data_IF_988281436203
#
_entry.id   IF_988281436203
#
_cell.length_a   1.000
_cell.length_b   1.000
_cell.length_c   1.000
_cell.angle_alpha   90.00
_cell.angle_beta   90.00
_cell.angle_gamma   90.00
#
_symmetry.space_group_name_H-M   'P 1'
#
loop_
_entity.id
_entity.type
_entity.pdbx_description
1 polymer ?
#
# COMPACT_ATOMS: atom_id res chain seq x y z
N UNK A 1 -6.53 17.10 -6.56
CA UNK A 1 -7.20 15.64 -6.20
C UNK A 1 -6.75 15.33 -4.55
N UNK A 2 -8.04 14.86 -4.15
CA UNK A 2 -7.30 14.31 -2.75
C UNK A 2 -7.46 13.11 -2.70
N UNK A 3 -6.50 12.22 -1.84
CA UNK A 3 -6.18 11.00 -1.48
C UNK A 3 -5.80 10.56 -0.94
N UNK A 4 -6.44 9.17 -0.12
CA UNK A 4 -6.64 8.45 1.07
C UNK A 4 -5.79 7.37 0.74
N UNK A 5 -4.81 7.45 0.84
CA UNK A 5 -3.90 5.68 0.97
C UNK A 5 -3.72 5.17 2.74
N UNK A 6 -4.28 4.19 2.64
CA UNK A 6 -4.63 3.18 4.02
C UNK A 6 -3.38 2.17 3.75
N UNK A 7 -2.59 1.94 4.89
CA UNK A 7 -1.01 1.02 4.59
C UNK A 7 -1.84 -0.41 4.97
N UNK A 8 -0.62 -1.25 4.62
CA UNK A 8 -1.50 -2.87 4.91
C UNK A 8 -2.20 -3.07 6.14
N UNK A 9 -3.40 -3.45 5.28
CA UNK A 9 -4.27 -4.06 6.20
C UNK A 9 -3.93 -5.34 6.76
N UNK A 10 -4.39 -6.02 7.95
CA UNK A 10 -3.70 -7.04 8.73
C UNK A 10 -5.22 -7.87 9.02
N UNK A 11 -5.25 -9.30 8.10
CA UNK A 11 -6.45 -10.09 8.42
C UNK A 11 -7.74 -9.51 8.70
N UNK A 12 -8.64 -10.21 9.42
CA UNK A 12 -9.66 -9.75 9.53
C UNK A 12 -10.04 -8.52 10.74
N UNK A 13 -9.53 -8.69 11.49
CA UNK A 13 -9.33 -7.15 12.03
C UNK A 13 -9.35 -5.79 11.49
N UNK A 14 -7.96 -5.60 10.41
CA UNK A 14 -8.07 -4.40 9.77
C UNK A 14 -8.85 -4.69 8.45
N UNK A 15 -9.59 -6.33 8.05
CA UNK A 15 -10.75 -5.71 7.12
C UNK A 15 -11.65 -4.77 7.65
N UNK A 16 -12.20 -5.59 9.24
CA UNK A 16 -13.38 -4.59 10.17
C UNK A 16 -13.14 -3.39 10.18
N UNK A 17 -11.95 -2.96 10.60
CA UNK A 17 -12.16 -1.58 10.50
C UNK A 17 -11.62 -0.22 9.34
N UNK A 18 -11.27 -1.23 8.38
CA UNK A 18 -11.50 -0.26 6.96
C UNK A 18 -13.46 -0.60 7.05
N UNK A 19 -13.73 -1.56 7.07
CA UNK A 19 -15.36 -1.92 6.50
C UNK A 19 -16.15 -0.64 7.69
N UNK A 20 -15.95 -0.47 8.63
CA UNK A 20 -16.45 0.07 9.15
C UNK A 20 -16.07 1.91 9.82
N UNK A 21 -14.69 1.62 9.29
CA UNK A 21 -13.88 3.73 9.62
C UNK A 21 -14.34 4.25 8.19
N UNK A 22 -14.49 3.32 6.98
CA UNK A 22 -14.34 3.87 5.23
C UNK A 22 -15.31 4.77 5.17
N UNK A 23 -16.06 4.50 5.40
CA UNK A 23 -16.92 5.22 5.22
C UNK A 23 -17.52 6.31 5.60
N UNK A 24 -17.09 6.43 7.02
CA UNK A 24 -17.42 7.92 7.66
C UNK A 24 -16.08 8.86 7.44
N UNK A 25 -15.01 8.36 6.84
CA UNK A 25 -13.68 8.65 6.63
C UNK A 25 -13.77 9.75 5.01
N UNK A 26 -14.66 8.66 4.27
CA UNK A 26 -15.15 9.39 2.85
C UNK A 26 -15.68 10.29 3.01
N UNK A 27 -16.88 10.18 4.34
CA UNK A 27 -17.86 11.24 4.52
C UNK A 27 -17.45 12.80 4.71
N UNK A 28 -16.25 12.63 5.70
CA UNK A 28 -15.48 13.77 6.39
C UNK A 28 -14.42 14.32 5.47
N UNK A 29 -13.99 13.43 4.59
CA UNK A 29 -12.33 14.08 3.60
C UNK A 29 -12.94 14.28 2.58
N UNK A 30 -14.02 13.39 1.82
CA UNK A 30 -14.48 12.98 0.65
C UNK A 30 -13.23 12.91 -0.19
N UNK A 31 -12.18 11.94 -0.33
CA UNK A 31 -11.12 11.88 -0.74
C UNK A 31 -11.68 11.04 -2.63
N UNK A 32 -11.15 11.78 -3.21
CA UNK A 32 -11.47 11.45 -4.90
C UNK A 32 -11.05 9.78 -5.49
N UNK A 33 -10.10 9.68 -4.59
CA UNK A 33 -9.54 8.34 -4.70
C UNK A 33 -8.99 7.78 -3.19
N UNK A 34 -9.34 6.48 -3.17
CA UNK A 34 -9.01 5.59 -1.71
C UNK A 34 -8.44 4.52 -2.48
N UNK A 35 -7.26 4.48 -1.85
CA UNK A 35 -5.93 3.40 -2.69
C UNK A 35 -5.72 2.39 -0.91
N UNK A 36 -5.64 1.44 -0.90
CA UNK A 36 -5.17 0.24 0.02
C UNK A 36 -4.17 -0.84 -0.04
N UNK A 37 -3.29 -0.96 0.64
CA UNK A 37 -2.53 -2.01 0.75
C UNK A 37 -3.36 -3.13 1.15
N UNK A 38 -3.78 -4.37 0.38
CA UNK A 38 -4.41 -5.14 0.95
C UNK A 38 -3.73 -6.72 1.12
N UNK A 39 -1.91 -7.03 0.91
CA UNK A 39 -1.46 -7.77 1.01
C UNK A 39 -1.43 -8.95 2.01
N UNK A 40 -2.19 -8.36 2.98
CA UNK A 40 -2.19 -9.12 4.03
C UNK A 40 -3.34 -9.53 4.73
N UNK A 41 -4.34 -8.88 3.78
CA UNK A 41 -6.05 -9.35 4.41
C UNK A 41 -7.03 -10.37 4.61
N UNK A 42 -5.77 -11.47 4.27
CA UNK A 42 -6.24 -12.89 4.00
C UNK A 42 -6.21 -13.02 5.01
N UNK A 43 -6.43 -13.37 6.30
CA UNK A 43 -5.85 -14.03 7.85
C UNK A 43 -4.06 -13.82 8.00
N UNK A 44 -3.63 -12.54 8.05
CA UNK A 44 -2.29 -12.52 7.70
C UNK A 44 -1.74 -12.62 6.70
N UNK A 45 -1.99 -13.02 5.57
CA UNK A 45 -1.12 -13.26 4.79
C UNK A 45 -1.62 -13.46 3.00
N UNK A 46 -1.33 -12.35 2.32
CA UNK A 46 -1.97 -12.56 0.98
C UNK A 46 -3.52 -12.11 0.64
N UNK A 47 -4.46 -11.77 -0.32
CA UNK A 47 -5.81 -11.67 -0.86
C UNK A 47 -6.23 -12.65 -1.20
N UNK A 48 -7.61 -12.94 -0.93
CA UNK A 48 -8.41 -13.41 -1.57
C UNK A 48 -9.36 -12.52 -2.28
N UNK A 49 -9.99 -13.63 -3.38
CA UNK A 49 -11.39 -12.88 -4.10
C UNK A 49 -12.35 -12.27 -3.14
N UNK A 50 -12.72 -13.03 -2.15
CA UNK A 50 -14.15 -12.44 -1.22
C UNK A 50 -13.03 -11.43 -0.75
N UNK A 51 -12.53 -11.23 0.54
CA UNK A 51 -11.57 -9.93 0.93
C UNK A 51 -11.44 -9.29 -0.02
N UNK A 52 -10.64 -9.20 -1.56
CA UNK A 52 -10.91 -8.08 -1.99
C UNK A 52 -12.44 -7.37 -2.58
N UNK A 53 -13.23 -7.91 -2.82
CA UNK A 53 -13.89 -7.81 -2.71
C UNK A 53 -15.23 -7.01 -1.28
N UNK A 54 -14.54 -7.37 -0.34
CA UNK A 54 -14.97 -6.73 0.56
C UNK A 54 -14.49 -5.50 0.56
N UNK A 55 -13.06 -5.33 0.70
CA UNK A 55 -12.44 -3.98 0.63
C UNK A 55 -13.39 -2.67 -0.50
N UNK A 56 -13.53 -3.36 -1.80
CA UNK A 56 -14.26 -2.59 -2.92
C UNK A 56 -15.40 -2.27 -2.51
N UNK A 57 -16.30 -3.20 -1.68
CA UNK A 57 -17.58 -2.98 -1.14
C UNK A 57 -17.47 -1.55 -0.29
N UNK A 58 -16.30 -2.16 0.54
CA UNK A 58 -16.01 -0.37 1.69
C UNK A 58 -15.96 0.58 1.11
N UNK A 59 -15.56 0.67 -0.07
CA UNK A 59 -15.26 2.00 -0.67
C UNK A 59 -13.55 2.04 -1.60
N UNK A 60 -13.24 0.89 -1.29
CA UNK A 60 -11.59 1.08 -1.92
C UNK A 60 -11.89 1.28 -2.94
N UNK A 61 -10.79 2.40 -3.61
CA UNK A 61 -10.87 2.31 -5.33
C UNK A 61 -9.69 1.21 -6.39
N UNK A 62 -8.69 1.03 -5.44
CA UNK A 62 -7.59 0.69 -5.97
C UNK A 62 -6.74 0.19 -5.00
N UNK A 63 -6.80 -1.47 -4.70
CA UNK A 63 -6.11 -2.51 -3.76
C UNK A 63 -4.78 -2.78 -4.31
N UNK A 64 -3.35 -2.12 -3.71
CA UNK A 64 -2.07 -2.82 -3.67
C UNK A 64 -2.11 -3.51 -3.19
N UNK A 65 -0.36 -4.61 -3.26
CA UNK A 65 -0.22 -5.47 -2.85
C UNK A 65 1.47 -5.88 -2.69
N UNK A 66 2.38 -6.71 -2.17
CA UNK A 66 3.29 -6.88 -2.42
C UNK A 66 4.09 -8.05 -2.08
N UNK A 67 4.88 -8.67 -1.58
CA UNK A 67 5.63 -10.19 -2.00
C UNK A 67 4.70 -10.69 -1.34
N UNK A 68 3.22 -10.86 -0.57
CA UNK A 68 2.14 -11.96 -0.83
C UNK A 68 1.24 -12.52 -1.53
N UNK A 69 1.39 -11.77 -2.66
CA UNK A 69 0.13 -11.64 -3.70
C UNK A 69 0.19 -13.02 -4.19
N UNK A 70 0.67 -13.90 -4.28
CA UNK A 70 0.98 -14.98 -4.75
C UNK A 70 0.68 -16.15 -3.68
N UNK A 71 0.21 -15.71 -2.12
CA UNK A 71 -0.08 -16.26 -1.11
C UNK A 71 -1.24 -17.18 -1.44
N UNK A 72 -2.38 -16.87 -1.66
CA UNK A 72 -3.25 -17.42 -1.96
C UNK A 72 -3.48 -17.33 -3.52
N UNK A 73 -4.04 -18.70 -4.10
CA UNK A 73 -4.54 -19.04 -5.06
C UNK A 73 -5.50 -18.54 -6.01
N UNK A 74 -6.24 -17.96 -5.17
CA UNK A 74 -8.09 -17.67 -6.02
C UNK A 74 -7.69 -15.98 -6.51
N UNK A 75 -6.77 -15.55 -5.80
CA UNK A 75 -6.47 -14.50 -6.30
C UNK A 75 -6.14 -13.83 -7.65
N UNK A 76 -5.24 -15.26 -7.83
CA UNK A 76 -4.46 -15.21 -9.02
C UNK A 76 -5.44 -15.13 -10.48
N UNK A 77 -6.65 -15.73 -10.63
CA UNK A 77 -7.44 -15.24 -12.17
C UNK A 77 -8.19 -13.93 -11.71
N UNK A 78 -8.00 -13.09 -10.92
CA UNK A 78 -8.65 -12.30 -10.37
C UNK A 78 -7.99 -10.58 -10.76
N UNK A 79 -6.42 -11.07 -10.77
CA UNK A 79 -5.39 -10.42 -11.34
C UNK A 79 -5.52 -9.58 -12.77
N UNK A 80 -6.26 -10.51 -13.63
CA UNK A 80 -6.34 -10.32 -15.51
C UNK A 80 -7.59 -10.03 -15.42
N UNK A 81 -8.38 -9.67 -14.13
CA UNK A 81 -9.84 -9.50 -14.20
C UNK A 81 -10.15 -7.80 -14.33
N UNK A 82 -11.73 -7.21 -14.48
CA UNK A 82 -11.62 -5.60 -13.84
C UNK A 82 -11.65 -5.69 -12.70
N UNK A 83 -11.06 -6.36 -12.00
CA UNK A 83 -11.15 -5.93 -10.45
C UNK A 83 -9.95 -4.96 -10.10
N UNK A 84 -9.71 -3.98 -9.49
CA UNK A 84 -9.12 -2.87 -9.42
C UNK A 84 -8.29 -3.34 -8.47
N UNK A 85 -7.56 -4.26 -8.47
CA UNK A 85 -6.06 -4.88 -7.59
C UNK A 85 -4.92 -4.81 -8.37
N UNK A 86 -3.58 -4.46 -7.89
CA UNK A 86 -2.33 -4.24 -8.58
C UNK A 86 -1.80 -5.00 -8.01
N UNK A 87 -0.27 -5.48 -8.89
CA UNK A 87 0.62 -6.33 -8.09
C UNK A 87 1.82 -5.34 -8.71
N UNK A 88 3.15 -5.54 -7.44
CA UNK A 88 4.28 -5.33 -7.90
C UNK A 88 4.09 -5.22 -9.45
N UNK A 89 5.02 -3.91 -10.19
CA UNK A 89 5.36 -3.59 -11.12
C UNK A 89 6.73 -4.62 -11.58
N UNK A 90 7.76 -4.62 -10.92
CA UNK A 90 8.89 -5.14 -10.73
C UNK A 90 8.93 -6.41 -10.65
N UNK A 91 8.13 -7.47 -10.69
CA UNK A 91 8.04 -8.67 -10.88
C UNK A 91 8.63 -9.18 -12.40
N UNK A 92 9.03 -9.93 -12.39
CA UNK A 92 9.52 -10.51 -13.99
C UNK A 92 8.08 -10.53 -14.98
N UNK A 93 8.13 -10.40 -15.98
CA UNK A 93 7.67 -9.56 -17.18
C UNK A 93 6.40 -11.52 -17.37
N UNK A 94 5.41 -11.11 -17.70
CA UNK A 94 4.58 -12.51 -18.15
C UNK A 94 3.69 -13.28 -16.83
N UNK A 95 3.72 -12.45 -15.65
CA UNK A 95 3.13 -13.20 -14.70
C UNK A 95 1.36 -12.36 -14.79
N UNK A 96 0.26 -12.98 -14.26
CA UNK A 96 -0.90 -12.12 -14.21
C UNK A 96 -1.15 -11.01 -13.30
N UNK A 97 -1.86 -10.10 -13.90
CA UNK A 97 -2.07 -8.96 -13.43
C UNK A 97 -1.05 -8.00 -13.84
N UNK A 98 -1.49 -6.22 -13.20
CA UNK A 98 -0.87 -5.37 -13.90
C UNK A 98 -0.22 -4.68 -12.63
N UNK A 99 0.73 -4.25 -12.71
CA UNK A 99 1.55 -3.37 -11.62
C UNK A 99 1.25 -1.87 -11.45
N UNK A 100 -0.04 -1.60 -12.25
CA UNK A 100 -0.23 -0.08 -12.46
C UNK A 100 -1.73 -0.18 -12.65
N UNK A 101 -2.64 1.10 -12.52
CA UNK A 101 -4.07 1.19 -13.16
C UNK A 101 -4.31 2.77 -13.53
N UNK A 102 -4.84 2.94 -14.45
CA UNK A 102 -5.30 4.55 -14.39
C UNK A 102 -6.54 4.65 -14.21
N UNK A 103 -6.49 5.22 -13.10
CA UNK A 103 -7.83 5.65 -11.93
C UNK A 103 -8.58 7.09 -12.76
N UNK A 104 -10.03 6.94 -13.25
CA UNK A 104 -10.95 7.23 -13.74
C UNK A 104 -10.29 8.63 -15.37
N UNK A 105 -9.28 8.07 -15.75
CA UNK A 105 -8.87 9.00 -16.54
C UNK A 105 -7.80 9.63 -16.47
N UNK A 106 -7.44 9.94 -14.81
CA UNK A 106 -6.87 11.27 -14.42
C UNK A 106 -5.72 10.90 -13.63
N UNK A 107 -5.85 9.73 -12.81
CA UNK A 107 -4.56 9.32 -12.03
C UNK A 107 -4.04 8.25 -12.30
N UNK A 108 -2.49 7.84 -12.45
CA UNK A 108 -2.27 6.46 -12.41
C UNK A 108 -1.11 6.24 -10.54
N UNK A 109 -1.95 4.79 -10.34
CA UNK A 109 -1.66 4.57 -9.31
C UNK A 109 -0.69 3.40 -9.49
N UNK A 110 0.84 2.77 -9.15
CA UNK A 110 1.83 2.21 -9.28
C UNK A 110 1.95 1.31 -8.09
N UNK A 111 2.22 0.14 -8.40
CA UNK A 111 2.90 -1.00 -6.91
C UNK A 111 3.75 -0.77 -7.28
N UNK A 112 5.32 -1.09 -6.41
CA UNK A 112 6.29 -1.29 -6.46
C UNK A 112 6.79 -2.35 -5.44
N UNK A 113 7.72 -3.17 -5.44
CA UNK A 113 8.51 -3.88 -4.84
C UNK A 113 9.85 -3.41 -4.44
N UNK A 114 10.60 -3.40 -3.03
CA UNK A 114 11.92 -3.17 -3.11
C UNK A 114 13.12 -4.53 -3.37
N UNK A 115 13.88 -4.08 -3.26
CA UNK A 115 15.05 -5.26 -3.38
C UNK A 115 15.64 -5.79 -2.70
N UNK A 116 16.02 -5.08 -1.53
CA UNK A 116 17.06 -4.81 -0.11
C UNK A 116 15.84 -5.56 0.88
N UNK A 117 16.70 -6.79 0.72
CA UNK A 117 16.11 -7.72 2.13
C UNK A 117 14.86 -8.39 2.05
N UNK A 118 14.50 -7.90 1.10
CA UNK A 118 12.99 -8.50 0.75
C UNK A 118 12.94 -9.78 -0.56
N UNK A 119 13.61 -9.44 -1.39
CA UNK A 119 13.62 -10.28 -2.29
C UNK A 119 14.14 -10.12 -3.66
N UNK A 120 14.38 -10.78 -4.90
CA UNK A 120 14.65 -10.41 -6.04
C UNK A 120 13.88 -10.26 -7.14
N UNK A 121 13.86 -9.06 -7.50
CA UNK A 121 13.21 -8.28 -8.30
C UNK A 121 14.08 -7.42 -9.31
N UNK A 122 12.69 -7.23 -10.73
CA UNK A 122 13.78 -6.28 -11.05
C UNK A 122 13.45 -4.81 -10.68
N UNK A 123 14.73 -3.71 -11.18
CA UNK A 123 15.05 -2.54 -10.55
C UNK A 123 14.13 -1.48 -10.42
N UNK A 124 12.99 -1.50 -9.53
CA UNK A 124 12.12 -0.58 -9.47
C UNK A 124 12.44 0.77 -9.68
N UNK A 125 13.96 1.06 -9.77
CA UNK A 125 14.36 2.41 -10.25
C UNK A 125 14.29 2.28 -11.92
N UNK A 126 14.68 1.68 -12.53
CA UNK A 126 14.58 1.22 -13.59
C UNK A 126 13.39 1.24 -14.31
N UNK A 127 12.56 0.19 -13.83
CA UNK A 127 11.10 0.17 -14.01
C UNK A 127 10.23 1.76 -13.79
N UNK A 128 10.52 2.50 -12.73
CA UNK A 128 10.08 4.10 -12.99
C UNK A 128 9.83 4.66 -14.44
N UNK A 129 11.38 4.76 -14.40
CA UNK A 129 11.80 5.27 -16.00
C UNK A 129 10.98 4.62 -17.39
N UNK A 130 10.93 3.14 -17.28
CA UNK A 130 10.27 2.96 -18.35
C UNK A 130 8.97 2.76 -18.48
N UNK A 131 8.41 3.26 -16.97
CA UNK A 131 7.26 3.40 -17.15
C UNK A 131 6.75 5.22 -17.20
N UNK A 132 7.40 6.03 -16.94
CA UNK A 132 7.58 7.59 -17.03
C UNK A 132 7.46 7.08 -18.39
N UNK A 133 8.60 6.95 -19.64
CA UNK A 133 8.62 6.78 -20.55
C UNK A 133 7.43 6.85 -21.41
N UNK A 134 6.81 5.13 -21.36
CA UNK A 134 5.74 4.66 -21.52
C UNK A 134 4.40 5.67 -21.78
N UNK A 135 4.33 6.74 -20.59
CA UNK A 135 3.24 7.60 -20.30
C UNK A 135 3.73 9.04 -20.79
N UNK A 136 4.63 9.04 -21.30
CA UNK A 136 4.32 10.26 -21.83
C UNK A 136 4.02 11.57 -21.78
N UNK A 137 4.01 11.85 -20.46
CA UNK A 137 3.45 13.38 -19.87
C UNK A 137 2.02 12.97 -19.90
N UNK A 138 1.27 11.74 -20.30
CA UNK A 138 0.04 12.12 -20.09
C UNK A 138 -0.86 12.34 -18.92
N UNK A 139 0.07 11.73 -18.16
CA UNK A 139 -1.08 11.91 -16.35
C UNK A 139 0.29 12.78 -15.60
N UNK A 140 -0.63 13.83 -15.39
CA UNK A 140 0.19 14.32 -14.45
C UNK A 140 0.40 13.92 -12.74
N UNK A 141 -0.79 13.19 -12.18
CA UNK A 141 -0.93 12.54 -11.08
C UNK A 141 -0.18 11.03 -11.12
N UNK A 142 0.31 10.74 -10.41
CA UNK A 142 1.50 9.38 -10.20
C UNK A 142 1.84 9.23 -8.79
N UNK A 143 1.04 8.29 -8.42
CA UNK A 143 0.98 7.74 -7.12
C UNK A 143 1.75 6.55 -6.69
N UNK A 144 2.58 6.29 -6.09
CA UNK A 144 3.77 4.86 -5.63
C UNK A 144 2.82 4.33 -4.29
N UNK A 145 2.27 3.00 -4.20
CA UNK A 145 2.92 2.62 -3.27
C UNK A 145 4.10 1.68 -3.41
N UNK A 146 4.91 2.19 -2.19
CA UNK A 146 6.67 1.57 -2.05
C UNK A 146 6.48 0.21 -1.44
N UNK A 147 6.12 -0.95 -1.79
CA UNK A 147 6.38 -2.08 -0.80
C UNK A 147 7.91 -2.74 -0.42
N UNK A 148 8.53 -2.11 0.68
CA UNK A 148 9.85 -2.42 0.47
C UNK A 148 10.13 -2.75 2.07
N UNK A 149 11.36 -2.77 2.39
CA UNK A 149 12.09 -3.32 3.90
C UNK A 149 12.91 -2.52 4.19
N UNK A 150 13.75 -1.83 3.01
CA UNK A 150 14.88 -0.86 3.62
C UNK A 150 14.58 0.65 3.29
N UNK A 151 14.63 1.45 4.64
CA UNK A 151 14.40 2.62 4.70
C UNK A 151 15.35 3.53 3.58
N UNK A 152 16.44 2.89 3.37
CA UNK A 152 17.27 3.45 2.58
C UNK A 152 17.01 3.63 0.87
N UNK A 153 16.40 2.42 0.78
CA UNK A 153 15.90 1.72 -0.14
C UNK A 153 14.68 3.00 -0.94
N UNK A 154 13.84 3.14 0.12
CA UNK A 154 12.51 3.92 -0.03
C UNK A 154 13.16 5.51 -0.06
N UNK A 155 13.80 5.96 1.03
CA UNK A 155 14.58 7.33 0.56
C UNK A 155 15.15 7.28 -0.53
N UNK A 156 16.18 6.47 -1.17
CA UNK A 156 16.60 6.73 -2.41
C UNK A 156 15.68 6.85 -3.60
N UNK A 157 14.60 6.05 -3.48
CA UNK A 157 13.58 6.02 -4.90
C UNK A 157 12.88 7.20 -4.85
N UNK A 158 12.55 7.99 -3.60
CA UNK A 158 11.64 8.87 -3.43
C UNK A 158 12.61 10.15 -4.07
N UNK A 159 14.03 10.02 -3.28
CA UNK A 159 14.91 11.35 -3.97
C UNK A 159 14.71 11.19 -5.52
N UNK A 160 15.35 9.90 -5.72
CA UNK A 160 15.38 9.70 -7.45
C UNK A 160 13.77 10.36 -8.27
N UNK A 161 12.43 10.24 -7.55
CA UNK A 161 11.38 10.41 -8.44
C UNK A 161 10.97 11.70 -8.07
N UNK A 162 11.78 12.73 -7.40
CA UNK A 162 11.09 14.06 -7.06
C UNK A 162 10.70 14.79 -7.93
N UNK A 163 10.08 15.45 -7.95
CA UNK A 163 9.18 16.25 -9.03
C UNK A 163 8.53 15.57 -10.43
N UNK A 164 9.08 13.89 -10.47
CA UNK A 164 8.38 13.23 -11.77
C UNK A 164 6.79 12.43 -10.87
N UNK A 165 6.90 12.46 -10.29
CA UNK A 165 5.63 11.95 -9.51
C UNK A 165 5.07 12.80 -8.57
N UNK A 166 3.44 12.36 -8.45
CA UNK A 166 2.47 13.14 -7.09
C UNK A 166 3.46 12.51 -5.62
N UNK A 167 3.59 11.46 -5.33
CA UNK A 167 3.37 10.55 -4.38
C UNK A 167 4.67 9.52 -4.63
N UNK A 168 4.82 9.27 -3.53
CA UNK A 168 5.59 8.01 -3.32
C UNK A 168 5.62 7.33 -1.59
N UNK A 169 4.76 6.12 -1.11
CA UNK A 169 4.37 5.91 -0.09
C UNK A 169 4.71 4.40 0.65
N UNK A 170 5.36 4.22 1.51
CA UNK A 170 5.47 3.79 1.72
C UNK A 170 4.69 2.48 2.61
N UNK A 171 5.51 1.18 2.31
CA UNK A 171 4.30 -0.48 2.74
C UNK A 171 5.13 -1.43 3.50
N UNK A 172 4.79 -2.08 3.98
CA UNK A 172 5.65 -3.48 4.54
C UNK A 172 6.33 -3.82 5.58
N UNK A 173 6.26 -2.89 6.43
CA UNK A 173 7.28 -2.84 7.65
C UNK A 173 5.96 -2.81 8.80
N UNK A 174 5.14 -2.30 8.54
CA UNK A 174 3.66 -2.09 9.28
C UNK A 174 4.12 -0.90 10.20
N UNK A 175 4.91 -0.82 10.37
CA UNK A 175 5.17 0.70 11.79
C UNK A 175 5.58 1.62 10.96
N UNK A 176 4.52 2.52 11.31
CA UNK A 176 4.38 4.07 10.60
C UNK A 176 5.29 5.19 11.22
N UNK A 177 6.13 5.52 10.40
CA UNK A 177 7.06 6.54 10.06
C UNK A 177 6.55 8.26 10.62
N UNK A 178 7.45 9.00 11.30
CA UNK A 178 7.24 10.06 11.42
C UNK A 178 7.43 11.43 9.90
N UNK A 179 7.98 10.85 9.44
CA UNK A 179 8.95 11.69 8.15
C UNK A 179 8.09 11.99 7.08
N UNK A 180 6.54 11.99 7.24
CA UNK A 180 5.82 12.82 6.19
C UNK A 180 6.44 13.97 5.75
N UNK A 181 6.37 14.11 4.76
CA UNK A 181 6.77 15.37 3.87
C UNK A 181 6.53 15.86 2.26
N UNK A 182 6.69 17.12 2.14
CA UNK A 182 6.95 17.04 0.73
C UNK A 182 8.19 17.52 0.45
N UNK A 183 8.85 16.65 -0.67
CA UNK A 183 9.98 16.42 -1.25
C UNK A 183 10.26 17.97 -1.90
N UNK A 184 11.79 18.59 -2.05
CA UNK A 184 11.85 19.89 -2.73
C UNK A 184 11.20 19.75 -3.79
N UNK A 185 11.29 19.00 -5.08
CA UNK A 185 10.35 19.25 -6.59
C UNK A 185 8.51 19.01 -5.98
N UNK A 186 8.05 18.49 -4.85
CA UNK A 186 6.76 18.81 -4.99
C UNK A 186 6.46 17.49 -4.84
N UNK A 187 6.70 16.20 -4.75
CA UNK A 187 6.59 15.18 -4.33
C UNK A 187 6.23 14.93 -3.15
N UNK A 188 5.02 14.22 -2.38
CA UNK A 188 4.99 14.02 -1.28
C UNK A 188 5.48 12.35 -0.66
N UNK A 189 6.05 12.36 0.31
CA UNK A 189 6.54 11.69 0.83
C UNK A 189 6.42 10.75 2.22
N UNK A 190 6.56 9.41 2.82
CA UNK A 190 6.56 8.96 3.99
C UNK A 190 7.44 7.50 3.77
N UNK A 191 8.35 7.56 4.67
CA UNK A 191 8.98 5.79 4.61
C UNK A 191 7.92 4.82 4.92
N UNK A 192 7.13 4.84 5.46
CA UNK A 192 5.92 4.20 6.24
C UNK A 192 4.44 4.37 6.32
N UNK A 193 3.88 4.26 6.10
CA UNK A 193 2.17 4.24 5.85
C UNK A 193 1.66 3.91 7.71
N UNK A 194 2.05 2.56 7.81
CA UNK A 194 2.11 1.48 8.90
C UNK A 194 0.80 0.92 8.47
N UNK A 195 0.56 -0.59 9.44
CA UNK A 195 -0.24 -1.30 9.33
C UNK A 195 -1.90 -0.79 9.11
N UNK A 196 -3.25 -1.31 9.05
CA UNK A 196 -4.55 -1.12 9.20
C UNK A 196 -4.60 -2.26 10.61
N UNK A 197 -4.32 -2.85 11.25
CA UNK A 197 -4.62 -3.99 12.13
C UNK A 197 -4.46 -3.97 13.85
N UNK A 198 -4.27 -5.01 14.38
CA UNK A 198 -4.35 -4.87 15.95
C UNK A 198 -3.31 -4.53 16.52
N UNK A 199 -3.04 -3.28 17.39
CA UNK A 199 -2.55 -2.86 17.65
C UNK A 199 -1.35 -3.52 19.36
N UNK A 200 -1.80 -4.31 19.64
CA UNK A 200 -1.26 -5.28 20.72
C UNK A 200 -1.03 -6.48 20.00
N UNK A 201 -0.14 -6.51 19.17
CA UNK A 201 0.64 -7.12 18.65
C UNK A 201 1.95 -7.22 18.21
N UNK A 202 2.63 -7.76 17.66
CA UNK A 202 3.77 -7.75 16.69
C UNK A 202 3.64 -7.79 15.29
N UNK A 203 3.90 -6.37 15.02
CA UNK A 203 3.66 -6.18 13.30
C UNK A 203 2.16 -6.51 12.82
N UNK A 204 0.99 -7.01 13.67
CA UNK A 204 -0.08 -7.63 13.40
C UNK A 204 -0.07 -8.51 13.92
N UNK A 205 0.84 -9.52 14.46
CA UNK A 205 1.09 -10.59 14.66
C UNK A 205 0.89 -10.93 15.79
N UNK A 206 0.41 -12.04 16.93
CA UNK A 206 -0.04 -12.59 17.93
C UNK A 206 1.84 -12.74 19.08
N UNK A 207 1.31 -11.66 19.63
CA UNK A 207 2.42 -11.25 20.37
C UNK A 207 3.01 -12.52 21.00
N UNK A 208 2.47 -13.30 21.61
CA UNK A 208 3.05 -14.31 22.19
C UNK A 208 3.89 -15.16 21.44
N UNK A 209 3.15 -15.68 20.37
CA UNK A 209 3.49 -16.67 19.12
C UNK A 209 4.69 -16.14 19.03
N UNK A 210 5.20 -14.69 18.17
CA UNK A 210 6.25 -14.30 17.67
C UNK A 210 7.40 -14.55 18.50
N UNK A 211 7.28 -13.97 20.25
CA UNK A 211 8.35 -13.77 20.94
C UNK A 211 8.46 -15.39 21.10
N UNK A 212 7.78 -16.28 21.57
CA UNK A 212 7.92 -17.49 21.38
C UNK A 212 9.00 -18.51 20.19
N UNK A 213 8.64 -17.73 18.85
CA UNK A 213 9.23 -18.23 17.97
C UNK A 213 10.72 -17.54 18.10
N UNK A 214 10.97 -15.95 18.40
CA UNK A 214 12.13 -15.96 18.44
C UNK A 214 12.94 -16.50 19.62
N UNK A 215 12.54 -16.87 20.67
CA UNK A 215 12.87 -17.12 21.71
C UNK A 215 13.31 -18.90 21.27
N UNK A 216 12.67 -19.50 20.66
CA UNK A 216 12.86 -20.96 20.46
C UNK A 216 13.85 -20.90 18.70
N UNK A 217 13.60 -20.26 18.37
CA UNK A 217 13.86 -20.34 16.70
C UNK A 217 13.37 -21.51 15.64
N UNK A 218 12.45 -22.25 15.93
CA UNK A 218 11.52 -23.02 15.79
C UNK A 218 10.05 -22.18 14.60
N UNK A 219 10.26 -22.97 13.57
CA UNK A 219 9.58 -22.21 12.77
C UNK A 219 8.11 -22.58 13.07
N UNK A 220 7.01 -21.95 12.82
CA UNK A 220 5.31 -22.02 13.48
C UNK A 220 4.97 -20.99 12.58
N UNK A 221 3.42 -21.41 12.23
CA UNK A 221 2.09 -20.47 11.84
C UNK A 221 2.24 -19.39 12.99
N UNK A 222 2.39 -17.79 12.22
CA UNK A 222 1.56 -17.24 13.31
C UNK A 222 -0.18 -16.91 12.77
N UNK A 223 -0.26 -16.58 13.56
CA UNK A 223 -1.99 -15.86 13.58
C UNK A 223 -2.43 -14.61 14.01
N UNK A 224 -3.16 -13.63 13.23
CA UNK A 224 -3.31 -12.35 13.54
C UNK A 224 -3.26 -12.04 15.32
N UNK A 225 -2.89 -11.06 15.38
CA UNK A 225 -3.07 -10.58 16.73
C UNK A 225 -4.79 -10.46 17.33
N UNK A 226 -5.20 -9.85 18.31
CA UNK A 226 -6.30 -9.64 18.85
C UNK A 226 -6.72 -8.42 19.51
N UNK A 227 -7.94 -7.86 19.83
CA UNK A 227 -7.77 -6.51 20.44
C UNK A 227 -7.71 -5.62 19.90
N UNK A 228 -8.23 -4.13 20.20
CA UNK A 228 -7.76 -2.75 19.89
C UNK A 228 -7.11 -2.57 18.97
N UNK A 229 -8.10 -1.98 17.05
CA UNK A 229 -7.25 -1.88 16.09
C UNK A 229 -7.24 -0.73 15.11
N UNK A 230 -6.35 -0.22 15.01
CA UNK A 230 -5.94 1.05 14.64
C UNK A 230 -5.65 1.04 13.78
N UNK A 231 -6.44 1.78 12.48
CA UNK A 231 -6.60 2.55 10.88
C UNK A 231 -5.19 3.79 10.82
N UNK A 232 -4.64 3.00 9.74
CA UNK A 232 -3.77 4.21 9.61
C UNK A 232 -3.78 4.31 8.22
N UNK A 233 -3.41 5.40 7.79
CA UNK A 233 -3.42 6.26 6.29
C UNK A 233 -2.92 7.61 6.02
N UNK A 234 -2.47 7.64 4.92
CA UNK A 234 -2.20 9.41 4.35
C UNK A 234 -3.42 9.81 3.77
N UNK A 235 -3.61 11.13 4.20
CA UNK A 235 -4.43 11.91 3.28
C UNK A 235 -3.78 12.85 2.18
N UNK A 236 -3.64 13.06 1.19
CA UNK A 236 -2.69 13.62 0.64
C UNK A 236 -3.25 14.61 -0.51
N UNK A 237 -3.39 15.75 -0.33
CA UNK A 237 -3.72 16.69 -1.87
C UNK A 237 -2.64 16.86 -2.75
N UNK A 238 -3.10 17.09 -4.00
CA UNK A 238 -2.69 17.23 -5.00
C UNK A 238 -2.98 18.05 -6.12
N UNK A 239 -2.28 18.79 -6.36
CA UNK A 239 -2.45 20.13 -7.50
C UNK A 239 -3.01 19.42 -9.04
N UNK A 240 -4.44 19.05 -9.24
CA UNK A 240 -4.48 18.48 -10.47
C UNK A 240 -3.86 19.02 -11.97
N UNK A 241 -3.37 20.18 -11.66
CA UNK A 241 -2.68 20.99 -12.73
C UNK A 241 -1.22 20.43 -13.13
N UNK A 242 -0.73 20.77 -11.90
CA UNK A 242 1.24 20.31 -11.94
C UNK A 242 1.05 19.04 -11.66
N UNK A 243 0.87 18.42 -10.84
CA UNK A 243 0.69 16.93 -10.25
C UNK A 243 1.50 16.97 -8.86
N UNK A 244 1.26 18.35 -8.43
CA UNK A 244 2.44 18.45 -7.20
C UNK A 244 1.41 18.20 -6.32
N UNK A 245 2.14 17.74 -4.86
CA UNK A 245 1.77 17.56 -3.79
C UNK A 245 1.33 18.98 -3.25
N UNK A 246 0.54 19.28 -2.45
CA UNK A 246 0.57 20.62 -1.39
C UNK A 246 0.10 20.30 -0.19
N UNK A 247 -0.35 18.72 0.51
CA UNK A 247 0.13 18.27 1.82
C UNK A 247 0.02 17.09 1.66
N UNK A 248 0.60 16.60 2.59
CA UNK A 248 0.27 14.82 3.45
C UNK A 248 0.13 15.21 4.82
N UNK A 249 -0.39 14.20 4.95
CA UNK A 249 -0.98 14.09 6.43
C UNK A 249 -1.28 12.75 6.98
N UNK A 250 -1.48 12.05 8.15
CA UNK A 250 -1.54 11.02 8.80
C UNK A 250 -2.97 11.25 9.34
N UNK A 251 -3.70 10.05 9.25
CA UNK A 251 -5.04 10.41 9.48
C UNK A 251 -4.66 8.53 10.75
N UNK A 252 -4.72 8.95 11.49
CA UNK A 252 -5.18 7.23 12.67
C UNK A 252 -6.44 7.09 13.31
N UNK A 253 -7.29 5.88 13.31
CA UNK A 253 -8.20 5.78 13.68
C UNK A 253 -8.54 4.91 14.55
N UNK A 254 -9.19 4.55 15.46
CA UNK A 254 -9.22 3.43 16.65
C UNK A 254 -10.56 2.90 16.85
N UNK A 255 -10.63 1.38 16.35
CA UNK A 255 -11.89 0.95 16.75
C UNK A 255 -11.84 -0.34 17.88
N UNK A 256 -12.50 -0.67 18.76
CA UNK A 256 -12.59 -1.75 20.13
C UNK A 256 -12.93 -3.17 18.96
#
# INVERSE_FOLDING_TARGET
MLVLSIGDIIGRPGRQAVEKLLPELKKQYKPDLVIANGENVAGGIGLTKLTAESLIKAGVDVITSGNHIWAQKDIIPCLDSDMPIIRPMNYPPGLPGNGYIIFKGKAVVVNLIGRTFIGNFDCPFRGMDSLLEKLAGQYKIIIIDFHAEATSEKMALARYLDGRISAILGTHTHVGTIDAQILPQGTAYVTDIGMTGPVDSVIGDDADAVIERFLSMIPRRLSVGKGKVLLTAMLTDIDDTTGKAKTIQRITEEID
#
